data_IF_898554210487
#
_entry.id   IF_898554210487
#
_cell.length_a   1.000
_cell.length_b   1.000
_cell.length_c   1.000
_cell.angle_alpha   90.00
_cell.angle_beta   90.00
_cell.angle_gamma   90.00
#
_symmetry.space_group_name_H-M   'P 1'
#
loop_
_entity.id
_entity.type
_entity.pdbx_description
1 polymer ?
#
# COMPACT_ATOMS: atom_id res chain seq x y z
N UNK A 1 9.69 6.06 21.59
CA UNK A 1 9.85 6.07 20.08
C UNK A 1 8.88 7.02 19.17
N UNK A 2 7.86 6.74 19.62
CA UNK A 2 6.38 7.71 18.60
C UNK A 2 6.10 8.73 18.90
N UNK A 3 6.29 9.15 20.30
CA UNK A 3 5.89 10.31 20.76
C UNK A 3 7.20 11.49 20.05
N UNK A 4 8.00 11.45 20.34
CA UNK A 4 9.28 11.95 19.70
C UNK A 4 9.15 12.29 18.21
N UNK A 5 8.41 11.32 17.53
CA UNK A 5 8.43 11.79 15.87
C UNK A 5 7.25 12.09 15.66
N UNK A 6 5.92 11.70 16.57
CA UNK A 6 5.04 12.27 16.00
C UNK A 6 4.99 14.24 16.55
N UNK A 7 5.50 14.26 17.39
CA UNK A 7 6.05 15.96 17.85
C UNK A 7 7.22 16.43 16.69
N UNK A 8 7.96 15.64 15.88
CA UNK A 8 8.82 16.06 14.86
C UNK A 8 7.77 16.23 13.69
N UNK A 9 7.07 15.30 13.41
CA UNK A 9 6.21 15.18 12.39
C UNK A 9 5.16 16.40 12.54
N UNK A 10 4.22 17.03 13.69
CA UNK A 10 3.70 17.67 14.16
C UNK A 10 4.74 18.78 13.64
N UNK A 11 5.48 19.17 14.00
CA UNK A 11 6.41 20.65 13.37
C UNK A 11 6.63 20.31 12.06
N UNK A 12 7.34 19.87 11.35
CA UNK A 12 7.23 19.71 9.93
C UNK A 12 5.90 19.79 8.91
N UNK A 13 4.83 19.09 9.53
CA UNK A 13 3.60 19.36 8.92
C UNK A 13 2.84 21.25 9.29
N UNK A 14 3.42 21.87 10.27
CA UNK A 14 3.30 23.31 10.87
C UNK A 14 1.46 23.12 10.44
N UNK A 15 1.02 22.23 11.26
CA UNK A 15 -0.67 22.23 11.27
C UNK A 15 -0.55 21.85 12.87
N UNK A 16 -1.88 22.24 13.51
CA UNK A 16 -2.47 21.92 15.11
C UNK A 16 -2.89 20.81 14.83
N UNK A 17 -2.61 19.97 16.19
CA UNK A 17 -3.25 18.92 16.68
C UNK A 17 -3.63 18.69 17.65
N UNK A 18 -4.46 17.98 18.58
CA UNK A 18 -5.23 17.52 19.30
C UNK A 18 -4.17 16.67 20.40
N UNK A 19 -4.00 15.93 21.69
CA UNK A 19 -3.24 14.84 22.29
C UNK A 19 -2.89 13.87 21.72
N UNK A 20 -3.74 13.20 20.57
CA UNK A 20 -3.89 12.53 20.14
C UNK A 20 -2.94 12.41 18.05
N UNK A 21 -2.79 13.24 17.99
CA UNK A 21 -2.11 13.64 16.64
C UNK A 21 -3.03 13.85 15.68
N UNK A 22 -4.48 13.74 16.30
CA UNK A 22 -5.50 14.18 15.41
C UNK A 22 -5.55 15.87 14.90
N UNK A 23 -5.42 16.13 13.28
CA UNK A 23 -6.28 17.41 12.88
C UNK A 23 -7.42 17.43 12.98
N UNK A 24 -7.71 18.90 12.81
CA UNK A 24 -8.95 19.48 13.25
C UNK A 24 -10.20 18.56 12.07
N UNK A 25 -10.05 18.23 10.80
CA UNK A 25 -10.27 17.61 9.96
C UNK A 25 -9.27 16.91 8.73
N UNK A 26 -9.51 15.96 8.04
CA UNK A 26 -8.80 15.44 7.32
C UNK A 26 -8.06 16.32 5.96
N UNK A 27 -8.91 17.56 5.96
CA UNK A 27 -8.39 18.12 5.01
C UNK A 27 -7.23 19.41 5.37
N UNK A 28 -7.42 19.46 6.98
CA UNK A 28 -5.98 20.28 7.49
C UNK A 28 -4.41 18.85 6.79
N UNK A 29 -4.79 17.55 6.90
CA UNK A 29 -3.70 16.83 6.90
C UNK A 29 -3.47 16.17 5.18
N UNK A 30 -3.75 17.23 4.30
CA UNK A 30 -3.55 17.24 3.07
C UNK A 30 -2.56 18.23 2.62
N UNK A 31 -2.00 18.20 1.63
CA UNK A 31 -1.42 19.23 0.96
C UNK A 31 -2.34 19.93 -0.42
N UNK A 32 -2.64 18.96 -1.49
CA UNK A 32 -4.10 19.70 -2.05
C UNK A 32 -5.35 19.50 -2.35
N UNK A 33 -5.59 20.98 -1.67
CA UNK A 33 -6.85 20.96 -1.47
C UNK A 33 -7.39 22.04 -2.35
N UNK A 34 -8.91 21.91 -2.35
CA UNK A 34 -9.54 20.18 -1.77
C UNK A 34 -9.28 19.27 -2.89
N UNK A 35 -9.43 17.90 -1.81
CA UNK A 35 -9.42 16.68 -2.17
C UNK A 35 -10.47 16.29 -3.52
N UNK A 36 -9.66 16.22 -4.67
CA UNK A 36 -10.38 15.57 -5.91
C UNK A 36 -11.69 14.40 -5.73
N UNK A 37 -12.64 14.95 -5.93
CA UNK A 37 -14.23 14.24 -5.98
C UNK A 37 -13.95 13.04 -6.09
N UNK A 38 -12.67 11.86 -7.20
CA UNK A 38 -13.16 10.88 -6.84
C UNK A 38 -11.64 10.32 -6.03
N UNK A 39 -11.36 10.70 -5.68
CA UNK A 39 -10.20 10.51 -4.56
C UNK A 39 -11.25 10.57 -3.44
N UNK A 40 -11.76 11.33 -3.23
CA UNK A 40 -12.66 11.28 -2.07
C UNK A 40 -13.71 9.89 -2.01
N UNK A 41 -14.24 9.83 -3.01
CA UNK A 41 -15.10 8.22 -3.18
C UNK A 41 -14.23 6.83 -3.04
N UNK A 42 -12.80 7.54 -3.48
CA UNK A 42 -11.95 6.04 -2.95
C UNK A 42 -11.76 5.86 -1.75
N UNK A 43 -11.31 6.75 -0.88
CA UNK A 43 -11.17 7.12 0.49
C UNK A 43 -12.61 6.68 1.84
N UNK A 44 -13.39 6.77 1.15
CA UNK A 44 -15.12 6.64 1.71
C UNK A 44 -15.33 5.35 1.41
N UNK A 45 -15.27 4.40 0.14
CA UNK A 45 -15.52 3.44 -0.20
C UNK A 45 -14.35 2.21 0.32
N UNK A 46 -13.21 2.53 0.52
CA UNK A 46 -12.33 1.58 1.12
C UNK A 46 -12.85 0.99 2.17
N UNK A 47 -12.04 -0.31 2.20
CA UNK A 47 -12.78 -1.24 3.73
C UNK A 47 -12.27 -0.35 4.93
N UNK A 48 -11.24 1.00 4.73
CA UNK A 48 -10.66 1.43 5.54
C UNK A 48 -11.46 2.64 6.52
N UNK A 49 -12.35 2.81 5.37
CA UNK A 49 -13.16 3.99 5.86
C UNK A 49 -12.62 5.34 5.90
N UNK A 50 -11.59 5.78 5.23
CA UNK A 50 -10.32 6.65 5.89
C UNK A 50 -10.69 8.15 6.30
N UNK A 51 -12.01 8.60 5.59
CA UNK A 51 -12.19 9.59 5.65
C UNK A 51 -13.67 9.93 6.59
N UNK A 52 -14.13 8.72 7.02
CA UNK A 52 -15.32 8.54 7.46
C UNK A 52 -15.21 8.56 9.45
N UNK A 53 -15.98 9.37 9.70
CA UNK A 53 -15.65 9.18 11.69
C UNK A 53 -16.19 7.91 11.71
N UNK A 54 -16.04 6.95 13.01
CA UNK A 54 -16.46 5.37 13.63
C UNK A 54 -16.10 5.37 14.95
N UNK A 55 -17.40 5.16 15.10
CA UNK A 55 -17.18 4.56 16.69
C UNK A 55 -17.10 5.85 17.48
N UNK A 56 -17.67 7.15 17.18
CA UNK A 56 -17.25 8.42 17.86
C UNK A 56 -16.10 8.97 18.11
N UNK A 57 -15.06 8.46 16.91
CA UNK A 57 -13.63 8.65 16.90
C UNK A 57 -13.58 9.48 15.83
N UNK A 58 -12.75 10.60 15.36
CA UNK A 58 -12.52 11.53 14.62
C UNK A 58 -12.17 10.23 13.10
N UNK A 59 -12.35 10.93 11.72
CA UNK A 59 -11.51 10.17 10.58
C UNK A 59 -10.45 9.76 10.77
N UNK A 60 -9.71 8.44 10.46
CA UNK A 60 -8.59 8.32 10.14
C UNK A 60 -7.90 8.76 9.44
N UNK A 61 -8.18 10.05 8.37
CA UNK A 61 -7.42 10.66 7.43
C UNK A 61 -7.01 11.96 8.03
N UNK A 62 -7.39 12.46 9.59
CA UNK A 62 -7.56 13.37 10.37
C UNK A 62 -6.11 12.98 10.94
N UNK A 63 -5.32 12.09 11.22
CA UNK A 63 -3.93 11.66 12.20
C UNK A 63 -3.16 12.37 11.14
N UNK A 64 -1.93 12.60 11.75
CA UNK A 64 -0.68 12.77 11.16
C UNK A 64 -0.50 11.95 10.78
N UNK A 65 -0.13 10.77 11.33
CA UNK A 65 0.50 9.77 10.77
C UNK A 65 -0.30 8.62 9.99
N UNK A 66 -1.08 9.19 9.35
CA UNK A 66 -2.28 8.13 8.52
C UNK A 66 -1.23 7.56 6.99
N UNK A 67 -0.81 6.86 6.89
CA UNK A 67 -0.66 6.38 6.27
C UNK A 67 -0.98 6.42 4.24
N UNK A 68 -2.35 6.43 4.97
CA UNK A 68 -3.82 6.76 3.33
C UNK A 68 -2.98 8.36 2.92
N UNK A 69 -3.37 9.25 4.15
CA UNK A 69 -3.09 10.45 3.95
C UNK A 69 -1.44 10.72 3.06
N UNK A 70 -0.36 9.76 3.95
CA UNK A 70 0.88 9.98 3.50
C UNK A 70 1.30 9.67 1.89
N UNK A 71 0.28 8.83 1.46
CA UNK A 71 0.00 8.16 0.38
C UNK A 71 -0.53 9.22 -0.71
N UNK A 72 -1.47 9.59 -0.46
CA UNK A 72 -2.21 10.93 -0.93
C UNK A 72 -1.26 11.61 -1.38
N UNK A 73 -0.82 12.73 0.04
CA UNK A 73 -0.17 13.59 -0.36
C UNK A 73 1.47 13.57 -1.75
N UNK A 74 2.20 11.98 -1.51
CA UNK A 74 3.11 11.70 -2.00
C UNK A 74 2.96 11.46 -3.60
N UNK A 75 1.59 11.48 -4.25
CA UNK A 75 1.18 10.74 -5.54
C UNK A 75 -0.12 11.22 -5.88
N UNK A 76 -1.14 11.75 -5.34
CA UNK A 76 -2.22 12.66 -5.89
C UNK A 76 -2.10 13.48 -6.99
N UNK A 77 -0.93 14.05 -6.65
CA UNK A 77 -0.92 15.07 -7.90
C UNK A 77 -0.55 14.30 -9.39
N UNK A 78 -0.36 13.18 -9.53
CA UNK A 78 0.37 12.57 -10.98
C UNK A 78 -1.29 12.48 -11.45
N UNK A 79 -0.79 13.05 -13.12
CA UNK A 79 -1.92 13.25 -14.18
C UNK A 79 -0.99 12.69 -15.13
N UNK A 80 -1.87 13.02 -16.37
CA UNK A 80 -1.69 13.21 -17.99
C UNK A 80 -0.85 14.40 -18.13
N UNK A 81 -0.49 15.34 -17.58
CA UNK A 81 -0.12 16.65 -17.73
C UNK A 81 1.24 16.76 -16.57
N UNK A 82 1.30 16.11 -15.67
CA UNK A 82 2.40 15.59 -14.46
C UNK A 82 2.52 14.35 -14.36
N UNK A 83 3.06 13.49 -15.19
CA UNK A 83 3.59 12.49 -14.76
C UNK A 83 4.72 11.93 -14.26
N UNK A 84 4.51 10.80 -13.13
CA UNK A 84 5.52 10.68 -12.70
C UNK A 84 6.86 9.71 -13.34
N UNK A 85 8.09 9.74 -13.66
CA UNK A 85 9.01 9.17 -14.08
C UNK A 85 10.21 8.32 -13.09
N UNK A 86 9.88 6.72 -12.63
CA UNK A 86 10.19 5.79 -11.81
C UNK A 86 10.85 4.81 -12.47
N UNK A 87 12.11 4.47 -12.11
CA UNK A 87 12.49 3.56 -12.71
C UNK A 87 12.76 3.21 -14.19
N UNK A 88 12.55 4.38 -14.93
CA UNK A 88 11.98 4.01 -16.60
C UNK A 88 10.79 4.04 -17.20
N UNK A 89 10.12 4.12 -16.28
CA UNK A 89 8.55 3.80 -16.59
C UNK A 89 7.43 5.56 -16.42
N UNK A 90 6.88 5.83 -17.43
CA UNK A 90 6.03 7.14 -17.08
C UNK A 90 4.48 6.65 -16.65
N UNK A 91 4.49 7.02 -15.31
CA UNK A 91 3.19 6.94 -15.04
C UNK A 91 2.64 8.40 -15.04
N UNK A 92 1.40 8.16 -15.24
CA UNK A 92 0.32 9.33 -15.63
C UNK A 92 -0.89 9.25 -15.26
N UNK A 93 -1.14 7.91 -14.26
CA UNK A 93 -2.67 7.85 -13.52
C UNK A 93 -2.56 7.30 -12.66
N UNK A 94 -3.14 7.50 -11.45
CA UNK A 94 -2.97 7.12 -10.34
C UNK A 94 -4.44 7.03 -9.46
N UNK A 95 -4.44 5.48 -8.91
CA UNK A 95 -5.79 5.41 -8.19
C UNK A 95 -5.82 4.87 -6.80
N UNK A 96 -6.41 5.33 -5.35
CA UNK A 96 -6.09 4.79 -4.37
C UNK A 96 -7.03 3.25 -3.57
N UNK A 97 -6.73 2.82 -2.85
CA UNK A 97 -7.15 1.77 -1.89
C UNK A 97 -8.15 1.10 -2.74
N UNK A 98 -7.41 0.86 -3.87
CA UNK A 98 -7.71 -0.22 -5.01
C UNK A 98 -7.97 -1.85 -4.28
N UNK A 99 -8.91 -2.66 -4.61
CA UNK A 99 -9.18 -3.69 -4.10
C UNK A 99 -9.19 -4.61 -5.15
N UNK A 100 -8.22 -5.79 -4.48
CA UNK A 100 -8.20 -7.04 -4.96
C UNK A 100 -8.96 -7.96 -4.03
N UNK A 101 -9.52 -9.46 -4.88
CA UNK A 101 -10.53 -9.64 -4.51
C UNK A 101 -9.40 -11.38 -3.66
N UNK A 102 -8.98 -11.28 -2.48
CA UNK A 102 -8.23 -12.51 -2.04
C UNK A 102 -8.76 -14.47 -2.25
N UNK A 103 -9.92 -14.72 -2.13
CA UNK A 103 -10.39 -15.62 -1.83
C UNK A 103 -11.98 -15.97 -2.58
N UNK A 104 -12.08 -16.80 -3.07
CA UNK A 104 -13.36 -16.86 -3.88
C UNK A 104 -14.71 -17.36 -3.22
N UNK A 105 -14.29 -18.00 -1.73
CA UNK A 105 -15.53 -18.41 -0.62
C UNK A 105 -16.02 -17.05 0.03
N UNK A 106 -15.70 -15.86 0.21
CA UNK A 106 -15.43 -14.85 0.79
C UNK A 106 -15.24 -13.76 0.59
N UNK A 107 -15.84 -12.63 0.39
CA UNK A 107 -15.68 -11.15 0.10
C UNK A 107 -14.45 -10.26 0.39
N UNK A 108 -13.38 -11.14 0.89
CA UNK A 108 -12.18 -10.79 1.50
C UNK A 108 -11.47 -9.99 0.67
N UNK A 109 -11.00 -8.88 0.79
CA UNK A 109 -10.22 -7.92 -0.28
C UNK A 109 -9.06 -7.61 0.62
N UNK A 110 -7.76 -7.15 -0.14
CA UNK A 110 -7.05 -6.60 -0.61
C UNK A 110 -6.87 -5.20 -0.29
N UNK A 111 -6.81 -4.46 0.01
CA UNK A 111 -6.60 -2.90 -0.45
C UNK A 111 -5.59 -2.61 -0.68
N UNK A 112 -5.13 -2.48 -1.54
CA UNK A 112 -3.98 -1.46 -2.21
C UNK A 112 -4.01 -0.02 -1.61
N UNK A 113 -3.05 0.53 -1.36
CA UNK A 113 -3.04 2.21 -0.80
C UNK A 113 -2.49 3.00 -2.29
N UNK A 114 -2.29 2.73 -2.96
CA UNK A 114 -1.59 3.07 -4.38
C UNK A 114 -1.45 2.60 -5.21
N UNK A 115 -2.18 2.20 -7.24
CA UNK A 115 -2.15 2.01 -7.91
C UNK A 115 -1.82 3.14 -9.06
N UNK A 116 -0.54 3.05 -9.66
CA UNK A 116 -0.01 3.57 -10.74
C UNK A 116 -0.34 2.78 -12.31
N UNK A 117 -0.54 4.07 -12.77
CA UNK A 117 -0.54 3.01 -14.70
C UNK A 117 0.60 3.89 -15.57
N UNK A 118 0.87 2.77 -15.99
CA UNK A 118 2.31 3.79 -17.21
C UNK A 118 0.88 4.50 -18.48
N UNK A 119 1.81 5.15 -18.96
CA UNK A 119 1.13 5.98 -20.22
C UNK A 119 1.07 5.30 -21.25
N UNK A 120 1.56 3.74 -21.46
CA UNK A 120 1.20 2.62 -22.48
C UNK A 120 0.44 1.70 -21.86
N UNK A 121 -0.43 2.10 -20.44
CA UNK A 121 -0.79 0.98 -20.15
C UNK A 121 -0.25 -0.46 -20.24
N UNK A 122 0.95 -0.75 -20.20
CA UNK A 122 1.40 -2.03 -19.97
C UNK A 122 2.31 -2.16 -18.69
N UNK A 123 2.30 -1.39 -17.85
CA UNK A 123 3.39 -1.49 -15.90
C UNK A 123 1.99 -0.84 -15.08
N UNK A 124 1.62 -1.55 -14.36
CA UNK A 124 1.16 -1.12 -13.19
C UNK A 124 1.95 -1.39 -11.97
N UNK A 125 1.94 -0.40 -11.41
CA UNK A 125 3.00 -0.34 -10.31
C UNK A 125 2.05 -0.06 -8.75
N UNK A 126 2.32 -1.23 -8.03
CA UNK A 126 1.31 -1.35 -6.68
C UNK A 126 2.08 -1.82 -5.72
N UNK A 127 1.69 -0.44 -4.74
CA UNK A 127 2.13 0.15 -3.88
C UNK A 127 0.93 0.18 -2.14
N UNK A 128 1.78 -0.84 -1.44
CA UNK A 128 1.19 -0.57 0.07
C UNK A 128 2.33 0.34 0.74
N UNK A 129 1.51 1.06 1.60
CA UNK A 129 2.41 2.29 2.01
C UNK A 129 2.48 1.87 3.39
N UNK A 130 3.48 1.91 4.30
CA UNK A 130 3.45 2.03 5.44
C UNK A 130 4.18 3.17 6.54
N UNK A 131 3.44 3.97 7.61
CA UNK A 131 4.12 4.76 7.93
C UNK A 131 4.57 5.09 9.24
N UNK A 132 3.78 4.56 10.07
CA UNK A 132 4.30 3.98 11.64
C UNK A 132 4.14 2.62 12.19
N UNK A 133 3.04 1.76 11.07
CA UNK A 133 2.76 0.66 11.19
C UNK A 133 3.63 -0.62 11.44
N UNK A 134 4.84 -0.53 10.97
CA UNK A 134 5.64 -1.29 10.74
C UNK A 134 7.30 -1.40 12.17
N UNK A 135 6.71 -0.45 13.35
CA UNK A 135 6.92 -0.13 14.44
C UNK A 135 5.82 -1.17 15.60
N UNK A 136 5.11 -1.87 15.16
CA UNK A 136 4.54 -2.87 15.84
C UNK A 136 4.78 -4.49 15.84
N UNK A 137 5.12 -4.82 16.33
CA UNK A 137 5.59 -6.76 16.04
C UNK A 137 4.64 -7.27 17.20
N UNK A 138 4.19 -8.29 16.58
CA UNK A 138 3.41 -8.90 16.77
C UNK A 138 2.66 -10.07 16.34
N UNK A 139 1.80 -10.88 16.88
CA UNK A 139 0.56 -11.90 16.09
C UNK A 139 -0.26 -11.23 15.18
N UNK A 140 -0.73 -11.79 14.26
CA UNK A 140 -2.20 -11.56 13.45
C UNK A 140 -3.21 -12.55 13.36
N UNK A 141 -4.28 -12.29 13.20
CA UNK A 141 -5.42 -12.99 13.28
C UNK A 141 -5.67 -13.42 11.74
N UNK A 142 -5.68 -15.08 11.24
CA UNK A 142 -5.55 -15.47 10.17
C UNK A 142 -7.07 -16.89 10.19
N UNK A 143 -7.92 -16.10 9.32
CA UNK A 143 -8.86 -17.03 9.15
C UNK A 143 -8.37 -18.39 8.60
N UNK A 144 -9.36 -19.26 9.05
CA UNK A 144 -9.52 -20.81 8.76
C UNK A 144 -9.70 -20.73 7.34
N UNK A 145 -10.43 -19.48 6.52
CA UNK A 145 -10.60 -19.74 4.80
C UNK A 145 -9.34 -19.95 4.28
N UNK A 146 -8.44 -19.53 4.60
CA UNK A 146 -6.97 -19.42 4.16
C UNK A 146 -6.34 -21.08 4.19
N UNK A 147 -6.97 -21.95 4.61
CA UNK A 147 -6.64 -23.30 5.06
C UNK A 147 -7.09 -24.44 3.64
N UNK A 148 -8.09 -23.81 3.22
CA UNK A 148 -8.84 -24.63 2.13
C UNK A 148 -8.19 -24.03 0.51
N UNK A 149 -7.51 -24.88 -0.15
CA UNK A 149 -6.89 -24.69 -1.58
C UNK A 149 -7.73 -24.50 -2.36
N UNK A 150 -9.29 -24.61 -2.40
CA UNK A 150 -10.08 -24.39 -2.93
C UNK A 150 -10.60 -23.27 -3.21
N UNK A 151 -10.44 -22.12 -1.73
CA UNK A 151 -10.83 -20.93 -1.94
C UNK A 151 -10.05 -20.07 -2.35
N UNK A 152 -8.72 -20.52 -3.17
CA UNK A 152 -8.33 -19.23 -3.90
C UNK A 152 -8.29 -19.57 -5.30
N UNK A 153 -8.56 -18.62 -6.18
CA UNK A 153 -8.37 -18.23 -7.63
C UNK A 153 -7.31 -19.19 -8.68
N UNK A 154 -6.37 -19.06 -7.86
CA UNK A 154 -4.86 -19.84 -8.89
C UNK A 154 -4.51 -19.77 -7.45
N UNK A 155 -3.44 -21.64 -7.76
CA UNK A 155 -2.28 -21.93 -6.67
C UNK A 155 -2.61 -21.95 -5.30
N UNK A 156 -3.76 -22.28 -5.31
CA UNK A 156 -4.32 -22.46 -4.04
C UNK A 156 -3.23 -23.49 -3.04
N UNK A 157 -3.14 -24.49 -3.19
CA UNK A 157 -2.23 -25.38 -2.51
C UNK A 157 -0.97 -24.88 -2.27
N UNK A 158 -0.48 -24.26 -3.14
CA UNK A 158 0.88 -23.35 -2.43
C UNK A 158 0.39 -22.62 -1.47
N UNK A 159 -0.53 -21.39 -1.81
CA UNK A 159 -0.95 -20.34 -0.85
C UNK A 159 -1.15 -21.20 0.43
N UNK A 160 -2.39 -21.86 0.56
CA UNK A 160 -2.29 -22.69 1.81
C UNK A 160 -1.01 -23.13 2.53
N UNK A 161 -0.21 -23.36 1.46
CA UNK A 161 1.51 -23.74 2.34
C UNK A 161 2.02 -22.54 2.78
N UNK A 162 1.93 -21.62 2.18
CA UNK A 162 2.22 -20.12 2.55
C UNK A 162 1.85 -19.15 4.03
N UNK A 163 0.43 -19.46 4.24
CA UNK A 163 -0.53 -19.56 5.25
C UNK A 163 -0.18 -20.29 6.29
N UNK A 164 0.61 -21.37 6.08
CA UNK A 164 0.53 -22.13 7.06
C UNK A 164 2.10 -22.13 7.94
N UNK A 165 3.03 -22.13 7.21
CA UNK A 165 4.36 -21.66 7.10
C UNK A 165 4.00 -20.32 8.71
N UNK A 166 3.11 -19.16 8.09
CA UNK A 166 3.24 -18.17 8.46
C UNK A 166 2.54 -18.16 9.95
N UNK A 167 1.54 -19.01 10.04
CA UNK A 167 1.21 -19.63 11.32
C UNK A 167 1.90 -20.26 12.21
N UNK A 168 2.67 -21.24 11.67
CA UNK A 168 3.95 -21.83 12.57
C UNK A 168 4.73 -21.27 12.58
N UNK A 169 5.32 -20.17 12.47
CA UNK A 169 6.38 -18.88 12.59
C UNK A 169 5.52 -18.24 14.07
N UNK A 170 4.65 -17.74 13.80
CA UNK A 170 3.44 -17.09 15.02
C UNK A 170 3.42 -18.30 15.83
N UNK A 171 3.15 -19.31 16.19
CA UNK A 171 2.35 -20.28 17.28
C UNK A 171 4.03 -20.69 17.62
N UNK A 172 5.04 -20.42 17.08
CA UNK A 172 6.90 -20.69 17.45
C UNK A 172 7.12 -19.80 18.62
N UNK A 173 6.44 -18.29 18.42
CA UNK A 173 6.64 -17.50 19.85
C UNK A 173 7.19 -16.19 18.96
N UNK A 174 8.03 -16.50 17.52
CA UNK A 174 8.84 -15.59 16.46
C UNK A 174 8.46 -14.47 16.73
N UNK A 175 9.00 -13.01 16.95
CA UNK A 175 8.52 -11.99 16.83
C UNK A 175 9.11 -10.92 15.34
N UNK A 176 8.19 -10.52 14.91
CA UNK A 176 7.90 -10.30 13.31
C UNK A 176 6.61 -9.94 13.05
N UNK A 177 7.22 -8.61 12.13
CA UNK A 177 5.52 -8.22 11.40
C UNK A 177 4.70 -8.31 11.04
N UNK A 178 4.28 -9.43 11.77
CA UNK A 178 3.37 -10.57 11.16
C UNK A 178 2.24 -10.39 10.29
N UNK A 179 1.42 -8.36 10.48
CA UNK A 179 0.45 -7.91 10.32
C UNK A 179 1.02 -8.01 8.80
N UNK A 180 2.00 -6.92 8.52
CA UNK A 180 2.54 -6.72 7.50
C UNK A 180 2.89 -7.95 6.48
N UNK A 181 3.50 -8.82 7.00
CA UNK A 181 3.41 -9.42 6.34
C UNK A 181 2.67 -10.72 5.69
N UNK A 182 1.55 -10.56 6.72
CA UNK A 182 -0.10 -11.29 5.98
C UNK A 182 -0.58 -10.62 4.88
N UNK A 183 -0.42 -8.85 5.08
CA UNK A 183 -1.08 -7.60 4.38
C UNK A 183 -0.58 -8.11 2.69
N UNK A 184 1.08 -8.26 2.95
CA UNK A 184 1.50 -8.53 1.30
C UNK A 184 1.58 -9.86 0.99
N UNK A 185 1.48 -10.74 1.73
CA UNK A 185 0.71 -12.16 1.06
C UNK A 185 -0.56 -11.62 0.67
N UNK A 186 -1.89 -11.24 1.16
CA UNK A 186 -3.30 -11.39 0.98
C UNK A 186 -2.88 -10.28 -0.56
N UNK A 187 -2.18 -9.19 -0.89
CA UNK A 187 -1.73 -8.69 -2.29
C UNK A 187 -1.18 -9.68 -3.17
N UNK A 188 -0.48 -9.87 -2.89
CA UNK A 188 -0.03 -10.92 -3.79
C UNK A 188 -0.42 -12.30 -4.59
N UNK A 189 -1.50 -12.69 -3.15
CA UNK A 189 -2.94 -13.63 -3.76
C UNK A 189 -3.72 -13.01 -4.32
N UNK A 190 -3.81 -11.79 -4.25
CA UNK A 190 -5.33 -11.28 -5.15
C UNK A 190 -4.73 -10.50 -6.49
N UNK A 191 -3.34 -10.30 -6.61
CA UNK A 191 -2.93 -9.46 -7.71
C UNK A 191 -2.62 -10.72 -9.09
N UNK A 192 -1.92 -11.82 -7.98
CA UNK A 192 -1.89 -13.04 -9.14
C UNK A 192 -3.28 -14.12 -9.69
N UNK A 193 -4.10 -13.40 -9.02
CA UNK A 193 -5.86 -14.30 -9.28
C UNK A 193 -6.22 -13.30 -10.33
N UNK A 194 -5.91 -11.95 -10.44
CA UNK A 194 -6.13 -11.16 -11.53
C UNK A 194 -5.49 -11.69 -12.91
N UNK A 195 -4.15 -12.00 -12.48
CA UNK A 195 -2.96 -12.32 -13.60
C UNK A 195 -3.33 -13.87 -14.14
N UNK A 196 -3.49 -14.72 -13.17
CA UNK A 196 -3.79 -16.11 -13.77
C UNK A 196 -5.15 -16.82 -13.91
N UNK A 197 -6.30 -15.90 -13.30
CA UNK A 197 -7.80 -16.23 -13.84
C UNK A 197 -8.31 -15.20 -14.07
N UNK A 198 -9.21 -15.37 -14.21
CA UNK A 198 -10.77 -14.55 -15.67
C UNK A 198 -11.76 -14.27 -15.03
N UNK A 199 -11.76 -15.17 -13.93
CA UNK A 199 -13.17 -14.74 -13.15
C UNK A 199 -12.49 -13.68 -12.00
N UNK A 200 -11.22 -14.22 -11.69
CA UNK A 200 -10.80 -13.05 -10.51
C UNK A 200 -10.86 -11.49 -11.29
N UNK A 201 -10.15 -11.82 -12.50
CA UNK A 201 -10.11 -10.47 -13.32
C UNK A 201 -11.12 -9.58 -13.94
N UNK A 202 -12.38 -10.60 -14.45
CA UNK A 202 -13.51 -10.09 -14.53
C UNK A 202 -14.05 -9.23 -13.33
N UNK A 203 -14.09 -10.08 -12.31
CA UNK A 203 -14.70 -8.92 -11.04
C UNK A 203 -13.65 -7.96 -10.58
N UNK A 204 -12.28 -7.80 -10.45
CA UNK A 204 -11.66 -7.02 -10.90
C UNK A 204 -12.27 -5.86 -11.34
N UNK A 205 -12.28 -6.07 -12.87
CA UNK A 205 -13.09 -4.92 -14.08
C UNK A 205 -13.88 -4.42 -14.03
N UNK A 206 -14.71 -4.84 -12.94
CA UNK A 206 -16.02 -4.49 -12.85
C UNK A 206 -16.11 -3.57 -11.53
N UNK A 207 -15.36 -3.94 -10.38
CA UNK A 207 -15.35 -3.36 -9.42
C UNK A 207 -14.00 -2.25 -9.10
N UNK A 208 -12.99 -2.23 -9.90
CA UNK A 208 -12.14 -1.61 -9.57
C UNK A 208 -12.36 0.13 -9.61
N UNK A 209 -11.40 0.76 -8.87
CA UNK A 209 -11.19 2.35 -9.26
C UNK A 209 -10.73 2.66 -10.96
N UNK A 210 -9.70 1.49 -11.13
CA UNK A 210 -8.83 2.15 -12.74
C UNK A 210 -9.95 1.60 -13.21
N UNK A 211 -10.93 0.69 -13.09
CA UNK A 211 -12.08 0.91 -14.66
C UNK A 211 -13.05 1.87 -14.12
N UNK A 212 -13.67 2.23 -12.79
CA UNK A 212 -14.72 3.13 -12.53
C UNK A 212 -14.03 4.50 -13.16
N UNK A 213 -12.53 4.61 -12.74
CA UNK A 213 -12.32 6.31 -12.82
C UNK A 213 -11.24 6.55 -14.13
N UNK A 214 -10.52 5.20 -14.30
CA UNK A 214 -9.75 5.66 -15.40
C UNK A 214 -9.89 5.06 -16.22
N UNK A 215 -11.41 4.23 -16.63
CA UNK A 215 -11.45 3.47 -17.93
C UNK A 215 -10.72 2.28 -18.50
N UNK A 216 -9.88 1.99 -17.17
CA UNK A 216 -8.63 0.24 -17.85
C UNK A 216 -9.42 -0.57 -17.26
N UNK A 217 -9.46 -1.71 -18.16
CA UNK A 217 -9.63 -2.89 -17.33
C UNK A 217 -8.42 -3.25 -18.06
N UNK A 218 -7.88 -4.27 -17.14
CA UNK A 218 -6.69 -5.11 -16.73
C UNK A 218 -6.71 -6.39 -17.68
N UNK A 219 -5.90 -6.95 -18.66
CA UNK A 219 -6.04 -8.24 -19.66
C UNK A 219 -5.53 -9.73 -19.01
N UNK A 220 -4.49 -8.97 -17.86
CA UNK A 220 -3.15 -10.08 -17.40
C UNK A 220 -2.55 -10.07 -17.67
N UNK A 221 -2.08 -9.28 -18.64
CA UNK A 221 -0.59 -9.74 -19.77
C UNK A 221 0.57 -8.76 -19.24
N UNK A 222 0.04 -7.37 -18.37
CA UNK A 222 0.44 -6.16 -18.14
C UNK A 222 1.96 -7.04 -17.20
N UNK A 223 2.76 -6.21 -17.23
CA UNK A 223 3.93 -6.21 -16.33
C UNK A 223 3.37 -5.56 -14.61
N UNK A 224 2.93 -6.44 -14.42
CA UNK A 224 3.06 -5.88 -12.51
C UNK A 224 4.20 -5.77 -11.65
N UNK A 225 4.26 -4.59 -10.89
CA UNK A 225 5.02 -4.30 -10.20
C UNK A 225 4.86 -4.22 -8.64
N UNK A 226 5.27 -4.86 -7.61
CA UNK A 226 4.48 -4.42 -6.46
C UNK A 226 6.03 -4.02 -5.58
N UNK A 227 5.42 -3.06 -4.47
CA UNK A 227 6.62 -2.34 -3.63
C UNK A 227 5.97 -1.63 -2.40
N UNK A 228 6.36 -2.87 -1.67
CA UNK A 228 5.80 -2.68 -0.02
C UNK A 228 6.98 -1.50 0.39
N UNK A 229 6.58 0.06 0.99
CA UNK A 229 6.82 1.11 1.36
C UNK A 229 7.07 1.45 2.28
N UNK A 230 8.43 1.62 3.24
CA UNK A 230 7.58 2.67 4.48
C UNK A 230 8.65 4.01 4.94
N UNK A 231 7.74 4.86 5.54
CA UNK A 231 8.42 5.82 5.24
C UNK A 231 9.58 6.39 6.16
N UNK A 232 10.06 6.02 7.21
CA UNK A 232 11.21 6.26 7.84
C UNK A 232 12.38 5.48 7.82
N UNK A 233 12.99 5.30 7.34
CA UNK A 233 14.65 3.84 6.94
C UNK A 233 15.42 4.66 8.56
N UNK A 234 15.85 5.65 8.96
CA UNK A 234 16.59 5.31 10.37
C UNK A 234 16.11 5.23 11.54
N UNK A 235 15.48 4.45 12.07
CA UNK A 235 14.74 3.99 12.74
C UNK A 235 14.56 2.45 12.66
N UNK A 236 13.90 1.80 13.83
CA UNK A 236 13.87 0.28 13.97
C UNK A 236 12.58 0.07 12.88
N UNK A 237 12.13 1.22 12.10
CA UNK A 237 11.17 0.79 11.12
C UNK A 237 11.98 -0.09 9.96
N UNK A 238 13.68 0.48 10.00
CA UNK A 238 14.32 0.09 8.95
C UNK A 238 14.47 -1.60 9.42
N UNK A 239 15.02 -1.51 10.88
CA UNK A 239 15.18 -3.38 11.13
C UNK A 239 13.31 -4.18 10.89
N UNK A 240 12.71 -3.60 10.94
CA UNK A 240 11.42 -4.16 10.93
C UNK A 240 10.59 -4.53 9.49
N UNK A 241 11.27 -3.06 8.74
CA UNK A 241 11.40 -3.65 7.04
C UNK A 241 12.01 -4.92 6.63
N UNK A 242 13.44 -4.59 7.08
CA UNK A 242 14.51 -5.55 6.81
C UNK A 242 13.60 -7.24 6.95
N UNK A 243 13.51 -7.12 8.60
CA UNK A 243 12.74 -8.41 9.32
C UNK A 243 12.07 -8.59 8.16
N UNK A 244 10.94 -7.84 7.96
CA UNK A 244 9.46 -8.43 6.70
C UNK A 244 10.16 -9.02 5.86
N UNK A 245 11.22 -8.30 4.89
CA UNK A 245 11.31 -8.83 3.64
C UNK A 245 12.27 -10.27 3.26
N UNK A 246 12.97 -10.53 4.58
CA UNK A 246 13.53 -11.66 5.38
C UNK A 246 12.78 -12.87 5.23
N UNK A 247 11.52 -12.58 5.95
CA UNK A 247 10.35 -12.91 5.97
C UNK A 247 9.49 -13.70 5.16
N UNK A 248 9.16 -12.75 4.18
CA UNK A 248 8.60 -13.10 2.70
C UNK A 248 9.72 -13.59 1.93
N UNK A 249 10.55 -13.40 1.93
CA UNK A 249 11.84 -13.96 0.75
C UNK A 249 11.93 -15.98 1.21
N UNK A 250 12.20 -15.74 2.53
CA UNK A 250 11.94 -17.14 3.32
C UNK A 250 10.64 -17.98 3.10
N UNK A 251 9.69 -17.29 2.91
CA UNK A 251 8.25 -17.90 3.03
C UNK A 251 7.98 -18.34 1.31
N UNK A 252 8.57 -17.69 0.79
CA UNK A 252 8.73 -17.92 -1.40
C UNK A 252 9.84 -18.91 -1.69
N UNK A 253 10.70 -19.25 -0.79
CA UNK A 253 11.97 -19.52 -1.08
C UNK A 253 12.16 -20.83 -1.97
N UNK A 254 11.29 -22.00 -1.50
CA UNK A 254 10.79 -22.95 -2.31
C UNK A 254 10.16 -22.93 -3.27
N UNK A 255 9.27 -22.12 -3.51
CA UNK A 255 7.95 -21.95 -4.45
C UNK A 255 7.86 -20.86 -5.20
N UNK A 256 8.79 -19.64 -5.20
CA UNK A 256 8.85 -18.60 -5.80
C UNK A 256 8.79 -18.39 -7.35
N UNK A 257 8.38 -19.71 -8.34
CA UNK A 257 8.10 -19.79 -9.66
C UNK A 257 6.64 -20.38 -9.61
N UNK A 258 5.83 -19.87 -8.80
CA UNK A 258 4.61 -20.34 -8.99
C UNK A 258 3.84 -18.88 -8.82
N UNK A 259 4.56 -17.35 -8.71
CA UNK A 259 4.31 -15.96 -8.76
C UNK A 259 3.94 -15.79 -10.39
N UNK A 260 3.25 -15.51 -11.13
CA UNK A 260 2.84 -14.83 -12.26
C UNK A 260 4.32 -14.45 -12.67
N UNK A 261 4.99 -14.72 -13.74
CA UNK A 261 6.22 -14.42 -14.36
C UNK A 261 6.33 -12.91 -14.46
N UNK A 262 5.19 -12.21 -15.35
CA UNK A 262 5.21 -11.01 -15.00
C UNK A 262 4.64 -10.02 -13.73
N UNK A 263 4.10 -10.79 -12.42
CA UNK A 263 4.67 -10.08 -11.14
C UNK A 263 6.05 -9.88 -10.68
N UNK A 264 6.26 -8.68 -10.53
CA UNK A 264 7.62 -8.40 -9.97
C UNK A 264 7.64 -7.83 -8.84
N UNK A 265 8.24 -8.52 -7.85
CA UNK A 265 8.73 -8.55 -6.29
C UNK A 265 10.09 -7.56 -6.24
N UNK A 266 10.87 -7.36 -6.61
CA UNK A 266 12.01 -6.99 -6.91
C UNK A 266 12.20 -5.69 -6.30
N UNK A 267 12.93 -5.86 -4.85
CA UNK A 267 13.26 -5.13 -4.05
C UNK A 267 11.63 -4.97 -3.25
N UNK A 268 10.59 -5.38 -2.69
CA UNK A 268 9.49 -5.33 -2.55
C UNK A 268 9.27 -4.63 -1.41
N UNK A 269 10.05 -4.54 -0.41
CA UNK A 269 10.51 -3.09 0.86
C UNK A 269 11.27 -2.31 0.32
N UNK A 270 10.90 -0.83 0.14
CA UNK A 270 11.77 0.17 0.04
C UNK A 270 11.12 1.60 1.34
N UNK A 271 11.87 2.39 1.03
CA UNK A 271 11.76 3.80 1.56
C UNK A 271 10.80 5.07 0.69
N UNK A 272 10.33 5.83 1.40
CA UNK A 272 9.85 7.00 0.53
C UNK A 272 10.73 7.79 0.41
N UNK A 273 12.11 7.50 1.02
CA UNK A 273 13.11 8.56 0.76
C UNK A 273 13.64 7.74 -1.26
N UNK A 274 13.61 6.43 -0.37
CA UNK A 274 14.37 5.95 -1.87
C UNK A 274 13.89 6.13 -3.31
N UNK A 275 11.87 5.99 -3.44
CA UNK A 275 11.33 6.88 -3.94
C UNK A 275 11.33 7.91 -4.84
N UNK A 276 11.57 9.22 -3.46
CA UNK A 276 11.94 10.49 -4.15
C UNK A 276 13.13 10.39 -4.42
N UNK A 277 14.36 10.35 -4.80
CA UNK A 277 15.36 9.65 -5.41
C UNK A 277 15.67 9.31 -6.49
N UNK A 278 15.04 8.16 -6.55
CA UNK A 278 14.76 7.04 -8.15
C UNK A 278 13.94 8.05 -9.01
N UNK A 279 13.23 9.09 -8.58
CA UNK A 279 12.23 10.17 -9.37
C UNK A 279 11.01 11.24 -9.28
N UNK A 280 10.59 10.48 -8.43
CA UNK A 280 9.35 11.37 -7.58
C UNK A 280 10.08 12.64 -7.63
N UNK A 281 11.02 12.89 -6.95
CA UNK A 281 11.19 14.42 -6.44
C UNK A 281 11.59 15.17 -7.67
N UNK A 282 12.21 14.41 -8.66
CA UNK A 282 12.67 15.21 -10.08
C UNK A 282 11.30 15.41 -10.60
N UNK A 283 10.20 14.53 -10.63
CA UNK A 283 8.90 14.59 -11.47
C UNK A 283 7.94 15.91 -11.13
N UNK A 284 8.33 16.27 -9.36
CA UNK A 284 7.23 17.41 -9.43
C UNK A 284 8.25 18.69 -9.53
N UNK A 285 7.29 19.53 -10.33
CA UNK A 285 7.23 21.19 -10.91
C UNK A 285 6.69 22.22 -10.35
N UNK A 286 5.94 21.30 -9.13
CA UNK A 286 5.42 22.42 -8.22
C UNK A 286 6.28 22.50 -7.09
N UNK A 287 6.59 24.01 -6.70
CA UNK A 287 7.94 23.93 -5.96
C UNK A 287 7.58 23.99 -4.20
N UNK A 288 6.14 24.51 -4.02
CA UNK A 288 5.60 24.63 -2.87
C UNK A 288 5.59 23.11 -2.30
N UNK A 289 4.51 22.24 -3.30
CA UNK A 289 4.90 21.10 -3.12
C UNK A 289 6.26 20.28 -2.72
N UNK A 290 6.45 20.10 -3.66
CA UNK A 290 8.20 19.83 -3.73
C UNK A 290 8.29 20.08 -2.02
N UNK A 291 8.75 21.26 -1.69
CA UNK A 291 9.09 21.98 -0.38
C UNK A 291 8.38 21.15 0.77
N UNK A 292 6.91 20.63 0.17
CA UNK A 292 6.01 20.11 1.88
C UNK A 292 6.40 18.86 1.61
N UNK A 293 6.94 18.13 0.80
CA UNK A 293 7.25 17.07 0.78
C UNK A 293 8.71 16.54 1.48
N UNK A 294 9.59 17.63 0.98
CA UNK A 294 10.94 17.38 1.42
C UNK A 294 10.98 17.50 2.97
N UNK A 295 9.68 18.38 3.41
CA UNK A 295 10.13 18.32 5.04
C UNK A 295 9.31 17.07 5.83
N UNK A 296 8.25 16.84 4.83
CA UNK A 296 7.86 15.21 5.25
C UNK A 296 9.16 14.21 5.40
N UNK A 297 9.77 14.32 4.36
CA UNK A 297 11.38 13.55 4.45
C UNK A 297 12.47 13.60 5.05
N UNK A 298 12.27 14.65 5.92
CA UNK A 298 13.40 15.44 6.83
C UNK A 298 12.86 15.28 7.87
N UNK A 299 11.74 14.64 8.18
CA UNK A 299 10.92 13.99 9.69
C UNK A 299 12.34 13.11 10.45
N UNK A 300 12.83 13.07 11.23
CA UNK A 300 13.49 11.59 11.71
C UNK A 300 13.39 11.47 13.25
N UNK A 301 13.54 10.32 13.77
CA UNK A 301 12.71 10.01 14.81
C UNK A 301 13.84 10.05 15.91
#
# INVERSE_FOLDING_TARGET
MCKKFNDALKRARMIEVDKNYYASNYVDNIFLKPMAEKHIRMFCKGEGKELLPKDGKKEKAACIYSSSMLSYNFFSWIDKTHPLLLEGVKYNRVVFEEQFRVLKTRNNKANLDVVLVSEDEKTILLIESKFTEHFKLGTVDISDAYDDPKSYFANGIKWTQIIKQLRDRMDSGEKAYFEGIKQVACHLIGISSVILNDEARDWFNHNSWLHHIEGLNLKGDETFRFKSIVFNPNTEGEKNRADNYVALNRMFASDIDFLPANLLINNPIITYRDIWDMGLGASITDNDLKAFLERYLSVHA
#
